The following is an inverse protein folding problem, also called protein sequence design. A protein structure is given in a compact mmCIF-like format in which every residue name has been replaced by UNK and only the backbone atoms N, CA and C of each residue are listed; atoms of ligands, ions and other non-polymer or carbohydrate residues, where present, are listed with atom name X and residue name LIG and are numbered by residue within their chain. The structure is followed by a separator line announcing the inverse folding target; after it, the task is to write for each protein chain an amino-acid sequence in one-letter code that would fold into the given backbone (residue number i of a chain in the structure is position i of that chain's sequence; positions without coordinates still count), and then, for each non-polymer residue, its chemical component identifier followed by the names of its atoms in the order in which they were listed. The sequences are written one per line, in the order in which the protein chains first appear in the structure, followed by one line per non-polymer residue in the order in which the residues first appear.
data_IF_146600782903
#
_entry.id   IF_146600782903
#
_cell.length_a   1.000
_cell.length_b   1.000
_cell.length_c   1.000
_cell.angle_alpha   90.00
_cell.angle_beta   90.00
_cell.angle_gamma   90.00
#
_symmetry.space_group_name_H-M   'P 1'
#
loop_
_entity.id
_entity.type
_entity.pdbx_description
1 polymer ?
#
# COMPACT_ATOMS: atom_id res chain seq x y z
N UNK A 1 -14.33 3.93 -5.35
CA UNK A 1 -13.33 3.71 -5.75
C UNK A 1 -12.32 3.14 -4.68
N UNK A 2 -12.20 4.29 -3.71
CA UNK A 2 -11.19 4.50 -2.65
C UNK A 2 -11.72 3.46 -1.32
N UNK A 3 -11.98 2.34 -1.53
CA UNK A 3 -12.55 1.63 -0.11
C UNK A 3 -11.52 0.60 0.67
N UNK A 4 -11.57 0.26 1.45
CA UNK A 4 -10.52 -0.45 2.63
C UNK A 4 -10.44 -1.63 1.33
N UNK A 5 -8.71 -1.83 1.60
CA UNK A 5 -8.45 -3.00 1.07
C UNK A 5 -8.21 -3.03 -0.43
N UNK A 6 -8.79 -1.83 -1.03
CA UNK A 6 -8.81 -2.15 -2.57
C UNK A 6 -7.17 -1.56 -3.02
N UNK A 7 -6.18 -2.49 -4.21
CA UNK A 7 -5.61 -2.69 -4.72
C UNK A 7 -5.94 -1.84 -5.84
N UNK A 8 -5.12 -0.39 -5.98
CA UNK A 8 -5.48 0.71 -7.14
C UNK A 8 -3.86 0.96 -7.96
N UNK A 9 -3.99 0.98 -8.92
CA UNK A 9 -2.58 1.25 -9.87
C UNK A 9 -3.11 2.67 -10.45
N UNK A 10 -1.71 3.47 -9.98
CA UNK A 10 -1.72 4.74 -11.53
C UNK A 10 -1.25 4.92 -11.94
N UNK A 11 -1.54 5.54 -12.79
CA UNK A 11 -0.94 5.61 -14.37
C UNK A 11 -0.50 6.94 -15.02
N UNK A 12 0.30 7.69 -14.73
CA UNK A 12 1.20 7.71 -13.62
C UNK A 12 0.92 8.25 -12.65
N UNK A 13 1.92 7.88 -11.11
CA UNK A 13 1.23 8.57 -10.02
C UNK A 13 2.31 10.17 -9.94
N UNK A 14 1.08 11.29 -9.50
CA UNK A 14 2.15 12.26 -9.04
C UNK A 14 2.43 12.76 -7.93
N UNK A 15 3.98 12.31 -7.74
CA UNK A 15 4.65 12.66 -6.23
C UNK A 15 4.36 13.96 -5.44
N UNK A 16 4.24 14.16 -4.74
CA UNK A 16 3.59 15.82 -3.57
C UNK A 16 5.39 16.61 -3.41
N UNK A 17 6.34 15.48 -3.77
CA UNK A 17 7.72 16.61 -3.85
C UNK A 17 8.28 16.80 -5.37
N UNK A 18 7.66 16.72 -6.25
CA UNK A 18 7.59 16.92 -7.80
C UNK A 18 8.81 16.41 -8.27
N UNK A 19 9.00 14.60 -7.44
CA UNK A 19 9.75 13.84 -8.26
C UNK A 19 9.52 13.42 -9.50
N UNK A 20 10.07 12.56 -10.39
CA UNK A 20 9.56 12.17 -11.34
C UNK A 20 8.25 10.85 -11.39
N UNK A 21 7.28 11.28 -12.40
CA UNK A 21 5.83 10.47 -12.01
C UNK A 21 6.47 9.28 -12.76
N UNK A 22 5.59 8.11 -12.05
CA UNK A 22 6.14 6.62 -12.72
C UNK A 22 4.37 6.02 -11.71
N UNK A 23 4.16 4.63 -12.76
CA UNK A 23 3.60 3.77 -12.48
C UNK A 23 3.41 2.85 -11.02
N UNK A 24 2.25 3.52 -10.43
CA UNK A 24 2.28 2.42 -9.15
C UNK A 24 1.53 2.28 -8.56
N UNK A 25 1.34 1.28 -7.37
CA UNK A 25 0.52 0.31 -6.93
C UNK A 25 0.24 0.90 -5.34
N UNK A 26 -0.54 1.27 -5.21
CA UNK A 26 -1.48 1.64 -3.93
C UNK A 26 -2.60 0.43 -2.96
N UNK A 27 -2.47 0.70 -1.61
CA UNK A 27 -3.39 -0.34 -1.11
C UNK A 27 -4.13 1.02 -0.54
N UNK A 28 -5.15 1.05 -0.36
CA UNK A 28 -6.38 1.90 0.68
C UNK A 28 -6.14 1.54 1.89
N UNK A 29 -5.51 1.72 3.03
CA UNK A 29 -5.73 0.98 4.44
C UNK A 29 -6.82 1.48 4.86
N UNK A 30 -6.98 2.73 5.04
CA UNK A 30 -8.04 3.44 5.73
C UNK A 30 -8.77 5.04 4.77
N UNK A 31 -10.02 4.92 4.98
CA UNK A 31 -10.97 5.83 4.89
C UNK A 31 -11.13 6.84 5.36
N UNK A 32 -10.93 7.68 5.40
CA UNK A 32 -11.30 8.95 6.27
C UNK A 32 -12.21 10.13 5.21
N UNK A 33 -12.93 11.29 6.68
CA UNK A 33 -13.73 12.13 5.88
C UNK A 33 -12.82 13.14 4.81
N UNK A 34 -12.74 12.82 3.36
CA UNK A 34 -12.72 13.52 2.59
C UNK A 34 -11.08 12.85 1.66
N UNK A 35 -10.24 12.21 3.17
CA UNK A 35 -8.98 12.09 3.07
C UNK A 35 -9.37 10.16 2.94
N UNK A 36 -7.53 9.54 2.40
CA UNK A 36 -7.39 8.35 2.46
C UNK A 36 -6.19 8.03 2.29
N UNK A 37 -6.22 7.32 3.40
CA UNK A 37 -4.54 6.24 4.31
C UNK A 37 -4.17 5.65 3.08
N UNK A 38 -2.78 5.80 2.15
CA UNK A 38 -2.52 4.89 1.60
C UNK A 38 -0.91 4.36 1.80
N UNK A 39 -1.27 2.72 1.20
CA UNK A 39 0.30 2.28 0.95
C UNK A 39 0.79 2.45 -0.14
N UNK A 40 2.04 3.09 -0.14
CA UNK A 40 2.77 2.91 -1.19
C UNK A 40 3.76 1.98 -1.81
N UNK A 41 3.13 0.96 -2.69
CA UNK A 41 3.88 -0.70 -2.72
C UNK A 41 4.74 -0.16 -3.94
N UNK A 42 5.95 -0.75 -3.34
CA UNK A 42 7.05 -0.57 -4.74
C UNK A 42 7.10 -1.70 -5.53
N UNK A 43 7.49 -1.58 -6.94
CA UNK A 43 7.60 -2.99 -7.61
C UNK A 43 9.05 -3.20 -7.96
N UNK A 44 10.30 -2.67 -7.67
CA UNK A 44 11.53 -3.23 -8.27
C UNK A 44 12.65 -2.79 -7.19
N UNK A 45 12.27 -1.80 -5.75
CA UNK A 45 13.34 -1.85 -4.90
C UNK A 45 13.04 -2.32 -3.71
N UNK A 46 13.80 -3.51 -3.23
CA UNK A 46 14.05 -4.36 -2.01
C UNK A 46 15.19 -2.99 -0.87
N UNK A 47 14.79 -3.29 -0.04
CA UNK A 47 15.55 -2.75 0.95
C UNK A 47 14.89 -3.43 2.22
N UNK A 48 14.89 -4.52 2.24
CA UNK A 48 15.43 -5.32 3.27
C UNK A 48 16.71 -5.83 3.32
N UNK A 49 16.74 -5.88 4.65
CA UNK A 49 18.43 -6.06 5.05
C UNK A 49 19.02 -7.43 4.57
N UNK A 50 20.11 -7.76 4.05
CA UNK A 50 20.19 -9.10 3.22
C UNK A 50 20.61 -9.94 4.01
N UNK A 51 20.57 -9.83 5.31
CA UNK A 51 20.90 -10.54 6.77
C UNK A 51 19.58 -11.08 7.08
N UNK A 52 18.50 -10.98 6.60
CA UNK A 52 17.14 -11.39 6.93
C UNK A 52 16.44 -11.96 5.73
N UNK A 53 16.08 -13.10 5.81
CA UNK A 53 15.04 -14.06 5.02
C UNK A 53 13.91 -13.68 5.01
N UNK A 54 13.64 -13.21 3.69
CA UNK A 54 12.78 -12.86 3.37
C UNK A 54 11.61 -13.64 3.42
N UNK A 55 10.25 -13.57 4.11
CA UNK A 55 9.30 -14.46 3.95
C UNK A 55 7.62 -13.82 4.10
N UNK A 56 7.09 -14.37 3.92
CA UNK A 56 5.39 -13.63 3.53
C UNK A 56 5.21 -13.57 5.12
N UNK A 57 4.46 -11.92 5.15
CA UNK A 57 3.93 -11.48 6.51
C UNK A 57 4.75 -10.65 6.87
N UNK A 58 4.50 -9.90 8.47
CA UNK A 58 5.27 -8.93 9.40
C UNK A 58 6.93 -8.97 9.20
N UNK A 59 7.36 -8.31 9.58
CA UNK A 59 8.59 -7.78 9.81
C UNK A 59 8.70 -6.32 10.38
N UNK A 60 8.61 -6.67 11.56
CA UNK A 60 8.94 -5.83 12.37
C UNK A 60 10.14 -5.51 13.37
N UNK A 61 11.24 -5.02 13.07
CA UNK A 61 12.56 -4.66 13.98
C UNK A 61 12.83 -3.67 14.43
N UNK A 62 12.26 -3.00 15.56
CA UNK A 62 12.45 -1.80 16.36
C UNK A 62 13.41 -1.20 16.02
N UNK A 63 14.64 -2.50 16.86
CA UNK A 63 16.14 -1.63 16.89
C UNK A 63 16.23 -1.36 15.59
N UNK A 64 16.24 -2.10 14.96
CA UNK A 64 17.35 -1.50 13.08
C UNK A 64 16.20 -0.33 12.83
N UNK A 65 14.72 0.40 13.63
CA UNK A 65 13.33 0.93 12.92
C UNK A 65 13.01 0.95 11.66
N UNK A 66 13.08 -0.56 11.63
CA UNK A 66 12.37 -1.71 10.44
C UNK A 66 11.02 -2.12 10.55
N UNK A 67 9.82 -1.83 9.89
CA UNK A 67 8.88 -2.67 9.36
C UNK A 67 8.35 -2.06 8.01
N UNK A 68 7.85 -3.86 7.56
CA UNK A 68 7.63 -3.88 6.30
C UNK A 68 6.22 -5.08 6.75
N UNK A 69 5.47 -5.56 5.85
CA UNK A 69 4.69 -6.16 5.79
C UNK A 69 5.11 -6.80 4.01
N UNK A 70 5.29 -8.01 3.86
CA UNK A 70 6.18 -8.72 2.84
C UNK A 70 4.80 -9.42 1.92
N UNK A 71 4.29 -9.37 0.77
CA UNK A 71 3.76 -10.56 -0.11
C UNK A 71 4.75 -11.16 -1.07
N UNK A 72 4.82 -12.03 -1.04
CA UNK A 72 5.46 -13.13 -1.78
C UNK A 72 5.16 -13.34 -3.30
N UNK A 73 6.09 -13.77 -4.46
CA UNK A 73 5.54 -13.45 -5.89
C UNK A 73 5.01 -14.63 -5.94
N UNK A 74 3.71 -14.16 -6.70
CA UNK A 74 2.46 -15.57 -6.96
C UNK A 74 1.49 -15.85 -6.22
N UNK A 75 2.01 -15.54 -4.94
CA UNK A 75 0.59 -15.79 -4.10
C UNK A 75 -0.39 -14.71 -4.15
N UNK A 76 -1.78 -15.33 -4.42
CA UNK A 76 -2.60 -14.47 -4.32
C UNK A 76 -3.27 -13.78 -3.18
N UNK A 77 -3.30 -12.33 -3.79
CA UNK A 77 -3.11 -11.08 -2.74
C UNK A 77 -4.38 -10.16 -3.07
N UNK A 78 -5.29 -10.48 -4.11
CA UNK A 78 -6.35 -9.62 -4.06
C UNK A 78 -7.61 -10.88 -5.36
N UNK A 79 -8.86 -10.37 -5.09
CA UNK A 79 -9.48 -10.55 -6.17
C UNK A 79 -10.19 -9.35 -6.86
N UNK A 80 -10.42 -9.67 -8.19
CA UNK A 80 -10.56 -8.77 -9.18
C UNK A 80 -12.15 -8.58 -9.20
N UNK A 81 -12.68 -7.75 -9.69
CA UNK A 81 -14.03 -7.82 -9.98
C UNK A 81 -14.71 -8.48 -10.87
N UNK A 82 -14.09 -9.30 -11.78
CA UNK A 82 -14.04 -10.27 -12.66
C UNK A 82 -14.60 -12.08 -11.50
N UNK A 83 -13.78 -11.86 -10.72
CA UNK A 83 -13.75 -13.19 -9.69
C UNK A 83 -12.16 -13.71 -9.54
N UNK A 84 -11.39 -13.44 -10.88
CA UNK A 84 -9.97 -14.12 -10.73
C UNK A 84 -9.02 -13.36 -9.90
N UNK A 85 -8.16 -13.96 -9.54
CA UNK A 85 -6.73 -14.42 -8.57
C UNK A 85 -6.18 -13.14 -9.49
N UNK A 86 -6.05 -12.13 -8.37
CA UNK A 86 -4.45 -11.44 -8.91
C UNK A 86 -3.12 -11.66 -7.59
N UNK A 87 -2.11 -11.89 -8.68
CA UNK A 87 -0.77 -11.87 -7.42
C UNK A 87 0.35 -11.25 -8.01
N UNK A 88 1.04 -10.54 -7.64
CA UNK A 88 2.36 -9.82 -7.98
C UNK A 88 3.43 -10.60 -8.70
N UNK A 89 4.10 -10.19 -9.62
CA UNK A 89 5.24 -10.87 -10.55
C UNK A 89 6.42 -10.76 -9.22
N UNK A 90 6.71 -10.29 -8.72
CA UNK A 90 7.73 -10.04 -7.79
C UNK A 90 7.11 -9.92 -6.75
N UNK A 91 8.15 -10.07 -5.08
CA UNK A 91 7.86 -9.72 -4.06
C UNK A 91 7.48 -8.74 -3.55
N UNK A 92 6.62 -8.00 -2.61
CA UNK A 92 6.10 -6.71 -2.94
C UNK A 92 5.95 -6.75 -1.73
N UNK A 93 6.46 -5.55 -1.21
CA UNK A 93 6.74 -4.74 0.45
C UNK A 93 5.97 -3.77 0.65
N UNK A 94 5.24 -3.56 1.80
CA UNK A 94 4.52 -2.40 2.41
C UNK A 94 4.93 -2.09 3.34
N UNK A 95 6.00 -0.89 3.63
CA UNK A 95 6.69 -0.14 4.42
C UNK A 95 6.00 0.83 5.22
N UNK A 96 5.83 0.83 6.12
CA UNK A 96 5.26 1.45 7.54
C UNK A 96 5.60 2.73 7.51
N UNK A 97 6.95 3.37 7.07
CA UNK A 97 7.64 4.53 6.33
C UNK A 97 7.00 5.26 5.30
N UNK A 98 6.46 4.15 4.60
CA UNK A 98 5.68 5.18 2.78
C UNK A 98 4.51 4.89 3.19
N UNK A 99 3.53 5.48 4.09
CA UNK A 99 2.36 5.48 4.70
C UNK A 99 1.99 7.04 4.06
N UNK A 100 1.04 7.34 3.68
CA UNK A 100 0.90 8.99 3.59
C UNK A 100 -0.91 9.42 3.30
N UNK A 101 -1.62 10.42 3.38
CA UNK A 101 -3.03 10.72 3.59
C UNK A 101 -2.82 11.48 2.25
N UNK A 102 -4.29 11.60 1.58
CA UNK A 102 -4.90 12.02 0.36
C UNK A 102 -6.05 12.69 0.13
N UNK A 103 -6.11 13.72 -0.07
CA UNK A 103 -6.99 13.98 -0.25
C UNK A 103 -7.62 13.38 -1.69
N UNK A 104 -9.08 13.01 -1.74
CA UNK A 104 -10.12 12.13 -2.52
C UNK A 104 -9.73 12.98 -3.57
N UNK A 105 -10.39 14.48 -3.58
CA UNK A 105 -10.47 15.31 -4.50
C UNK A 105 -9.26 15.69 -5.28
N UNK A 106 -8.23 14.96 -5.13
CA UNK A 106 -7.03 15.44 -5.67
C UNK A 106 -7.09 14.64 -6.94
N UNK A 107 -7.36 13.39 -6.24
CA UNK A 107 -7.10 12.17 -7.45
C UNK A 107 -8.24 12.50 -8.49
N UNK A 108 -9.30 13.00 -7.99
CA UNK A 108 -10.25 13.50 -8.75
C UNK A 108 -10.26 14.11 -9.77
N UNK A 109 -9.42 14.90 -9.20
CA UNK A 109 -8.97 16.48 -10.34
C UNK A 109 -8.07 15.75 -11.10
N UNK A 110 -7.14 15.06 -11.08
CA UNK A 110 -6.01 14.52 -11.42
C UNK A 110 -6.35 13.47 -12.80
N UNK A 111 -7.66 13.07 -12.52
CA UNK A 111 -8.13 12.07 -13.88
C UNK A 111 -8.98 12.85 -14.03
N UNK A 112 -9.84 14.12 -14.02
CA UNK A 112 -10.62 14.74 -14.65
C UNK A 112 -9.91 15.53 -15.81
N UNK A 113 -8.27 15.79 -15.55
CA UNK A 113 -7.05 16.42 -15.82
C UNK A 113 -6.39 15.87 -16.95
N UNK A 114 -6.82 14.42 -17.44
CA UNK A 114 -5.95 13.64 -18.06
C UNK A 114 -4.97 13.86 -17.28
N UNK A 115 -4.35 13.93 -16.07
CA UNK A 115 -3.31 13.73 -15.41
C UNK A 115 -2.52 11.99 -14.70
N UNK A 116 -3.51 11.83 -14.62
CA UNK A 116 -3.38 9.75 -14.27
C UNK A 116 -4.67 9.44 -14.93
N UNK A 117 -4.57 8.14 -14.66
CA UNK A 117 -5.72 7.08 -14.69
C UNK A 117 -5.72 6.15 -13.28
N UNK A 118 -6.43 5.92 -12.30
CA UNK A 118 -6.61 4.79 -11.96
C UNK A 118 -7.42 3.85 -12.04
N UNK A 119 -6.66 2.83 -11.63
CA UNK A 119 -7.89 1.27 -11.85
C UNK A 119 -7.70 0.73 -10.50
N UNK A 120 -9.02 0.55 -9.97
CA UNK A 120 -8.93 -0.83 -9.31
C UNK A 120 -8.61 -2.05 -9.68
N UNK A 121 -7.85 -2.66 -9.35
CA UNK A 121 -6.67 -4.14 -9.52
C UNK A 121 -7.86 -4.97 -8.83
N UNK A 122 -8.26 -4.88 -7.58
CA UNK A 122 -9.09 -5.86 -6.75
C UNK A 122 -9.32 -5.27 -5.42
N UNK A 123 -9.88 -6.14 -4.60
CA UNK A 123 -9.86 -5.95 -3.71
C UNK A 123 -9.02 -7.26 -2.95
N UNK A 124 -8.27 -6.60 -1.45
CA UNK A 124 -7.55 -8.03 -1.06
C UNK A 124 -8.39 -8.74 -0.34
N UNK A 125 -7.52 -10.16 0.06
CA UNK A 125 -8.14 -11.09 1.06
C UNK A 125 -8.22 -10.53 2.16
N UNK A 126 -9.31 -10.65 3.10
CA UNK A 126 -9.89 -10.24 4.13
C UNK A 126 -8.64 -10.96 5.36
N UNK A 127 -8.19 -11.62 4.98
CA UNK A 127 -6.97 -12.11 5.87
C UNK A 127 -6.11 -11.46 6.33
N UNK A 128 -5.54 -11.14 4.60
CA UNK A 128 -4.15 -10.97 4.44
C UNK A 128 -4.22 -9.34 4.61
N UNK A 129 -5.25 -8.37 4.54
CA UNK A 129 -5.79 -7.26 4.98
C UNK A 129 -5.67 -7.21 6.24
N UNK A 130 -6.62 -7.85 7.18
CA UNK A 130 -6.14 -7.60 8.58
C UNK A 130 -4.93 -8.03 8.98
N UNK A 131 -3.69 -8.55 8.44
CA UNK A 131 -2.66 -8.65 8.89
C UNK A 131 -1.10 -8.12 8.42
N UNK A 132 -1.83 -7.31 7.40
CA UNK A 132 -1.43 -6.10 7.09
C UNK A 132 -1.63 -4.88 8.04
N UNK A 133 -2.92 -4.69 8.29
CA UNK A 133 -3.30 -3.67 9.27
C UNK A 133 -3.05 -3.93 10.61
N UNK A 134 -2.50 -4.70 11.22
CA UNK A 134 -2.00 -5.42 12.70
C UNK A 134 -0.23 -5.01 12.30
N UNK A 135 -0.15 -5.85 11.22
CA UNK A 135 1.92 -5.61 11.38
C UNK A 135 2.23 -4.09 11.43
N UNK A 136 1.20 -2.77 10.81
CA UNK A 136 1.55 -1.65 10.53
C UNK A 136 1.19 -0.80 12.06
N UNK A 137 -0.08 -1.16 12.35
CA UNK A 137 -0.50 -0.58 13.51
C UNK A 137 0.24 -0.72 14.89
N UNK A 138 1.12 -2.12 14.78
CA UNK A 138 1.29 -2.17 16.04
C UNK A 138 2.97 -1.44 16.48
N UNK A 139 3.47 -1.63 15.31
CA UNK A 139 5.23 -1.31 14.96
C UNK A 139 5.01 0.08 15.32
N UNK A 140 5.92 -0.05 16.11
CA UNK A 140 6.53 1.76 16.83
C UNK A 140 7.02 2.37 16.12
N UNK A 141 7.45 2.15 14.43
CA UNK A 141 7.91 2.35 13.81
C UNK A 141 7.13 3.16 12.69
N UNK A 142 6.57 2.87 12.27
CA UNK A 142 4.92 3.38 11.62
C UNK A 142 4.80 4.82 12.89
N UNK A 143 4.33 5.84 11.99
CA UNK A 143 4.00 7.32 12.53
C UNK A 143 2.67 6.86 13.32
N UNK A 144 2.75 7.56 14.46
CA UNK A 144 1.69 7.67 15.33
C UNK A 144 0.17 7.90 15.18
N UNK A 145 0.65 9.29 14.34
CA UNK A 145 -0.62 9.46 13.46
C UNK A 145 -1.41 8.52 12.59
N UNK A 146 -0.73 7.65 11.92
CA UNK A 146 -1.33 6.54 10.85
C UNK A 146 -1.93 5.54 11.83
N UNK A 147 -0.88 4.63 13.30
CA UNK A 147 -0.96 3.86 14.09
C UNK A 147 -2.74 3.76 14.63
N UNK A 148 -3.22 5.35 14.93
CA UNK A 148 -4.40 5.66 15.96
C UNK A 148 -5.49 5.28 14.65
N UNK A 149 -4.83 6.16 13.33
CA UNK A 149 -5.86 5.59 11.79
C UNK A 149 -6.25 4.30 12.04
N UNK A 150 -5.28 3.40 11.88
CA UNK A 150 -5.35 1.97 11.61
C UNK A 150 -5.91 1.70 12.73
N UNK A 151 -6.08 1.68 13.97
CA UNK A 151 -6.52 1.08 15.18
C UNK A 151 -8.67 1.12 15.56
N UNK A 152 -8.35 2.49 14.99
CA UNK A 152 -9.82 3.43 14.72
C UNK A 152 -10.83 2.48 14.03
#
# INVERSE_FOLDING_TARGET
MFEEGNLLFFRPFLFKNGAESQDKFFLVLKKLEGDILLASLPTSKDHVPSDLEVKHGCLNIPERMFNVFVLLSGENVAVKEDGTSFAFKKNTFIYGANLDVYPVERFDLQERMAQTTIEKIGTLDEAVFTEIVACLSESKMVKNKYRRILKS
#
